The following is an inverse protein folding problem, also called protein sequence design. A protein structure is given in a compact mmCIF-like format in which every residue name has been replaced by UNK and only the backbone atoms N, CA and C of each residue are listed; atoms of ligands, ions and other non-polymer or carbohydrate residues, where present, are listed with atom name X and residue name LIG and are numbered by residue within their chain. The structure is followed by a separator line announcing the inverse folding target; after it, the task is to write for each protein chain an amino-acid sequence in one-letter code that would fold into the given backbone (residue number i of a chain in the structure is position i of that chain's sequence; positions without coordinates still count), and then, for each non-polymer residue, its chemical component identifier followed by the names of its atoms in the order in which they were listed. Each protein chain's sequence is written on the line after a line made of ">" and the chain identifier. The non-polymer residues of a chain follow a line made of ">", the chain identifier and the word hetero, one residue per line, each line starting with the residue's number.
data_IF_397215745256
#
_entry.id   IF_397215745256
#
_cell.length_a   1.000
_cell.length_b   1.000
_cell.length_c   1.000
_cell.angle_alpha   90.00
_cell.angle_beta   90.00
_cell.angle_gamma   90.00
#
_symmetry.space_group_name_H-M   'P 1'
#
loop_
_entity.id
_entity.type
_entity.pdbx_description
1 polymer ?
#
# COMPACT_ATOMS: atom_id res chain seq x y z
N UNK A 1 -20.93 10.51 -27.25
CA UNK A 1 -20.94 9.25 -26.61
C UNK A 1 -19.67 9.28 -25.77
N UNK A 2 -19.71 9.63 -24.66
CA UNK A 2 -18.16 9.78 -23.80
C UNK A 2 -17.37 8.65 -24.41
N UNK A 3 -16.11 9.80 -24.70
CA UNK A 3 -14.71 8.51 -24.67
C UNK A 3 -14.67 7.88 -23.89
N UNK A 4 -14.18 6.14 -23.49
CA UNK A 4 -14.01 5.49 -22.79
C UNK A 4 -13.10 5.77 -21.64
N UNK A 5 -12.23 6.86 -21.88
CA UNK A 5 -11.33 7.40 -21.13
C UNK A 5 -11.29 8.61 -20.16
N UNK A 6 -12.28 9.37 -21.00
CA UNK A 6 -12.85 10.22 -19.69
C UNK A 6 -12.99 9.74 -18.49
N UNK A 7 -14.22 9.11 -18.62
CA UNK A 7 -14.80 7.64 -17.63
C UNK A 7 -13.75 7.42 -16.65
N UNK A 8 -12.38 6.97 -16.97
CA UNK A 8 -11.58 6.46 -16.39
C UNK A 8 -10.69 7.43 -15.16
N UNK A 9 -10.58 8.68 -15.83
CA UNK A 9 -9.61 9.33 -15.23
C UNK A 9 -10.98 10.16 -13.81
N UNK A 10 -12.06 10.88 -14.45
CA UNK A 10 -12.99 10.90 -13.38
C UNK A 10 -13.17 9.76 -12.47
N UNK A 11 -13.06 8.31 -12.35
CA UNK A 11 -12.93 7.28 -11.62
C UNK A 11 -11.40 7.25 -10.80
N UNK A 12 -10.77 7.46 -11.35
CA UNK A 12 -9.14 7.64 -10.95
C UNK A 12 -9.28 8.90 -9.63
N UNK A 13 -9.77 10.46 -10.18
CA UNK A 13 -10.12 11.06 -9.04
C UNK A 13 -10.31 10.97 -7.96
N UNK A 14 -12.02 10.32 -8.16
CA UNK A 14 -13.04 9.80 -7.11
C UNK A 14 -12.18 8.56 -6.24
N UNK A 15 -11.57 7.64 -6.68
CA UNK A 15 -11.08 7.15 -6.03
C UNK A 15 -9.80 7.61 -4.82
N UNK A 16 -8.79 8.56 -5.40
CA UNK A 16 -7.97 9.01 -4.55
C UNK A 16 -8.72 10.13 -3.87
N UNK A 17 -9.82 10.72 -3.90
CA UNK A 17 -10.64 11.56 -2.74
C UNK A 17 -11.40 10.58 -1.74
N UNK A 18 -11.47 9.04 -2.02
CA UNK A 18 -11.99 8.17 -0.86
C UNK A 18 -11.02 7.24 -0.26
N UNK A 19 -9.78 7.51 -0.67
CA UNK A 19 -8.38 6.62 -0.15
C UNK A 19 -8.35 7.99 1.16
N UNK A 20 -8.24 9.39 0.80
CA UNK A 20 -7.93 10.72 1.83
C UNK A 20 -8.65 10.33 3.46
N UNK A 21 -10.35 10.46 2.28
CA UNK A 21 -10.93 10.69 3.56
C UNK A 21 -11.56 9.06 4.22
N UNK A 22 -10.85 8.13 3.74
CA UNK A 22 -10.61 6.67 4.61
C UNK A 22 -9.32 7.30 5.93
N UNK A 23 -8.39 7.34 5.69
CA UNK A 23 -7.27 7.94 6.02
C UNK A 23 -7.71 9.25 6.99
N UNK A 24 -8.40 9.93 7.00
CA UNK A 24 -8.96 11.05 7.46
C UNK A 24 -10.12 10.65 9.02
N UNK A 25 -10.76 9.16 8.54
CA UNK A 25 -11.29 8.34 9.24
C UNK A 25 -10.47 7.67 10.33
N UNK A 26 -9.85 6.84 9.96
CA UNK A 26 -8.22 6.31 10.69
C UNK A 26 -8.83 4.76 10.19
N UNK A 27 -9.24 4.78 8.70
CA UNK A 27 -10.03 3.70 7.66
C UNK A 27 -9.03 2.91 7.09
N UNK A 28 -7.65 2.89 7.04
CA UNK A 28 -6.85 2.92 5.98
C UNK A 28 -6.75 1.74 5.43
N UNK A 29 -7.37 0.82 5.93
CA UNK A 29 -7.79 -0.35 5.73
C UNK A 29 -8.46 -0.32 4.23
N UNK A 30 -9.66 0.19 4.09
CA UNK A 30 -10.47 0.66 2.80
C UNK A 30 -9.94 0.92 1.69
N UNK A 31 -8.54 1.19 1.92
CA UNK A 31 -7.89 1.68 0.97
C UNK A 31 -7.20 0.61 -0.10
N UNK A 32 -7.56 -0.52 0.42
CA UNK A 32 -6.60 -1.69 -0.34
C UNK A 32 -7.23 -1.98 -1.41
N UNK A 33 -8.81 -1.87 -1.67
CA UNK A 33 -9.41 -2.51 -2.61
C UNK A 33 -9.71 -1.17 -4.10
N UNK A 34 -9.56 0.16 -3.18
CA UNK A 34 -9.40 1.29 -4.30
C UNK A 34 -8.00 1.37 -4.95
N UNK A 35 -7.11 0.97 -4.08
CA UNK A 35 -5.73 0.85 -4.96
C UNK A 35 -5.14 -0.10 -5.77
N UNK A 36 -5.90 -1.16 -5.48
CA UNK A 36 -6.06 -2.21 -6.64
C UNK A 36 -6.76 -1.84 -7.89
N UNK A 37 -7.90 -1.18 -7.80
CA UNK A 37 -8.75 -0.69 -8.41
C UNK A 37 -7.96 0.52 -9.51
N UNK A 38 -6.92 1.18 -8.79
CA UNK A 38 -6.76 2.21 -9.18
C UNK A 38 -5.07 1.75 -10.30
N UNK A 39 -4.58 0.75 -9.68
CA UNK A 39 -3.47 -0.30 -10.36
C UNK A 39 -3.77 -0.94 -11.96
N UNK A 40 -5.21 -1.33 -11.62
CA UNK A 40 -6.12 -2.16 -12.59
C UNK A 40 -6.48 -0.94 -13.82
N UNK A 41 -6.71 0.35 -13.66
CA UNK A 41 -6.78 1.35 -14.25
C UNK A 41 -5.75 2.04 -14.95
N UNK A 42 -4.46 1.81 -14.49
CA UNK A 42 -3.64 1.98 -14.86
C UNK A 42 -2.97 1.71 -16.42
N UNK A 43 -3.58 0.23 -15.77
CA UNK A 43 -2.56 -1.52 -16.42
C UNK A 43 -3.64 -1.19 -18.00
N UNK A 44 -5.02 -1.15 -17.74
CA UNK A 44 -5.84 -1.84 -19.12
C UNK A 44 -6.37 -0.44 -18.66
N UNK A 45 -6.50 0.78 -18.55
CA UNK A 45 -7.79 1.97 -18.99
C UNK A 45 -7.19 3.31 -19.50
N UNK A 46 -5.88 3.22 -18.88
CA UNK A 46 -5.48 4.30 -18.75
C UNK A 46 -3.78 4.59 -19.43
N UNK A 47 -3.63 4.15 -20.32
CA UNK A 47 -2.26 3.81 -20.98
C UNK A 47 -1.54 5.47 -20.12
N UNK A 48 -0.16 6.04 -19.87
CA UNK A 48 -0.05 6.95 -19.01
C UNK A 48 0.41 7.57 -20.73
N UNK A 49 0.67 7.18 -22.16
CA UNK A 49 1.00 7.67 -23.32
C UNK A 49 0.02 8.62 -23.55
N UNK A 50 -0.97 8.42 -23.09
CA UNK A 50 -2.01 9.44 -23.64
C UNK A 50 -2.01 11.13 -23.30
N UNK A 51 -1.97 11.61 -24.47
CA UNK A 51 -1.39 12.83 -25.02
C UNK A 51 -2.67 14.11 -24.19
N UNK A 52 -3.88 13.08 -24.20
CA UNK A 52 -5.37 13.64 -23.74
C UNK A 52 -5.44 13.90 -22.42
N UNK A 53 -4.48 13.50 -21.55
CA UNK A 53 -4.70 12.93 -19.70
C UNK A 53 -4.31 14.22 -19.26
N UNK A 54 -4.94 14.81 -18.75
CA UNK A 54 -4.51 16.03 -17.24
C UNK A 54 -3.34 15.29 -16.35
N UNK A 55 -1.99 15.57 -16.80
CA UNK A 55 -0.91 15.45 -16.14
C UNK A 55 -1.09 15.18 -14.62
N UNK A 56 -2.03 16.28 -13.66
CA UNK A 56 -2.09 16.45 -12.28
C UNK A 56 -2.58 15.24 -12.10
N UNK A 57 -4.08 14.64 -12.81
CA UNK A 57 -4.21 13.64 -11.73
C UNK A 57 -3.52 12.88 -12.21
N UNK A 58 -2.76 11.97 -12.99
CA UNK A 58 -1.71 11.09 -13.10
C UNK A 58 -0.71 11.78 -11.74
N UNK A 59 -0.44 12.35 -12.10
CA UNK A 59 0.25 12.42 -10.95
C UNK A 59 -0.02 12.52 -8.79
N UNK A 60 -1.04 13.11 -9.05
CA UNK A 60 -2.08 12.76 -7.64
C UNK A 60 -2.32 11.18 -6.90
N UNK A 61 -2.39 10.64 -8.41
CA UNK A 61 -2.43 9.02 -8.49
C UNK A 61 -1.40 8.75 -7.90
N UNK A 62 -0.08 8.58 -8.53
CA UNK A 62 1.35 8.25 -8.15
C UNK A 62 1.64 8.93 -6.62
N UNK A 63 1.18 10.05 -6.60
CA UNK A 63 1.51 10.63 -4.89
C UNK A 63 0.58 9.84 -4.15
N UNK A 64 -0.58 9.25 -4.24
CA UNK A 64 -1.75 8.70 -3.27
C UNK A 64 -0.84 7.52 -3.18
N UNK A 65 -0.78 6.53 -4.22
CA UNK A 65 -0.03 5.61 -3.97
C UNK A 65 0.98 4.58 -3.66
N UNK A 66 2.01 6.30 -3.51
CA UNK A 66 3.44 5.84 -2.83
C UNK A 66 3.41 6.71 -1.29
N UNK A 67 2.07 7.07 -0.45
CA UNK A 67 1.70 7.77 0.76
C UNK A 67 1.67 6.63 1.63
N UNK A 68 2.89 6.58 2.21
CA UNK A 68 2.95 5.21 3.28
C UNK A 68 1.39 5.44 4.43
N UNK A 69 0.71 6.67 4.66
CA UNK A 69 -0.39 6.77 5.60
C UNK A 69 -1.80 6.67 5.00
N UNK A 70 -1.91 6.41 3.82
CA UNK A 70 -2.64 5.79 2.66
C UNK A 70 -2.36 4.09 2.72
N UNK A 71 -1.25 3.74 2.76
CA UNK A 71 -1.26 2.35 2.46
C UNK A 71 -0.13 1.58 3.48
N UNK A 72 -0.40 0.27 3.97
CA UNK A 72 0.79 -0.43 4.61
C UNK A 72 1.70 -0.65 2.95
N UNK A 73 2.79 -1.00 2.95
CA UNK A 73 3.68 -1.25 2.47
C UNK A 73 3.92 -2.77 2.29
N UNK A 74 3.83 -3.02 3.82
CA UNK A 74 3.80 -4.42 4.18
C UNK A 74 3.09 -5.49 3.93
N UNK A 75 1.83 -4.65 3.74
CA UNK A 75 0.72 -5.90 3.63
C UNK A 75 0.48 -5.83 2.36
N UNK A 76 1.04 -5.00 1.12
CA UNK A 76 1.34 -4.97 0.04
C UNK A 76 2.16 -5.09 -0.99
N UNK A 77 3.12 -5.92 -1.00
CA UNK A 77 4.33 -5.61 -1.00
C UNK A 77 4.54 -5.63 -2.94
N UNK A 78 3.77 -6.81 -3.20
CA UNK A 78 3.75 -6.86 -4.53
C UNK A 78 2.50 -5.95 -5.45
N UNK A 79 1.46 -5.20 -5.19
CA UNK A 79 1.25 -4.46 -5.43
C UNK A 79 1.98 -2.77 -5.36
N UNK A 80 2.63 -2.69 -4.56
CA UNK A 80 3.94 -1.34 -4.52
C UNK A 80 4.77 -2.18 -5.87
N UNK A 81 5.37 -3.15 -5.64
CA UNK A 81 6.26 -4.10 -6.67
C UNK A 81 5.74 -3.42 -7.91
N UNK A 82 4.21 -3.72 -8.21
CA UNK A 82 3.80 -3.54 -9.95
C UNK A 82 3.66 -2.03 -9.81
N UNK A 83 3.06 -1.06 -8.67
CA UNK A 83 3.10 0.18 -9.16
C UNK A 83 4.65 0.87 -9.55
N UNK A 84 5.88 0.25 -8.65
CA UNK A 84 6.78 1.07 -8.73
C UNK A 84 7.60 0.77 -10.60
N UNK A 85 7.25 -0.87 -10.81
CA UNK A 85 7.28 -1.71 -12.19
C UNK A 85 6.87 -0.89 -13.59
N UNK A 86 5.45 -0.01 -13.16
CA UNK A 86 5.02 0.52 -13.84
C UNK A 86 5.50 2.08 -14.29
N UNK A 87 5.83 2.38 -13.09
CA UNK A 87 6.29 3.89 -13.16
C UNK A 87 7.37 3.73 -13.78
N UNK A 88 8.37 3.14 -13.27
CA UNK A 88 9.77 2.90 -14.27
C UNK A 88 9.79 2.62 -15.72
N UNK A 89 8.40 1.99 -16.27
CA UNK A 89 8.39 1.76 -17.54
C UNK A 89 8.04 3.07 -18.68
N UNK A 90 7.07 4.27 -17.61
CA UNK A 90 6.80 5.25 -18.04
C UNK A 90 7.23 6.38 -17.46
N UNK A 91 8.09 6.19 -16.72
CA UNK A 91 9.24 7.82 -15.96
C UNK A 91 9.55 8.13 -17.70
N UNK A 92 10.19 7.81 -18.12
CA UNK A 92 10.59 9.09 -19.51
C UNK A 92 9.15 9.95 -20.28
N UNK A 93 7.78 9.72 -19.90
CA UNK A 93 7.23 10.72 -20.01
C UNK A 93 6.68 11.00 -19.19
N UNK A 94 6.95 10.82 -17.88
CA UNK A 94 6.42 11.68 -16.96
C UNK A 94 7.67 12.43 -16.74
N UNK A 95 8.50 12.74 -17.21
CA UNK A 95 9.77 13.26 -17.77
C UNK A 95 9.86 14.82 -19.06
N UNK A 96 8.97 14.50 -19.90
CA UNK A 96 8.56 15.34 -21.29
C UNK A 96 7.62 16.14 -20.52
N UNK A 97 6.68 16.28 -20.14
CA UNK A 97 5.47 16.67 -19.48
C UNK A 97 6.17 17.99 -18.41
N UNK A 98 5.95 19.70 -19.46
CA UNK A 98 5.85 21.18 -18.38
C UNK A 98 5.40 21.13 -17.22
N UNK A 99 5.25 19.95 -16.30
CA UNK A 99 4.91 20.17 -14.57
C UNK A 99 6.44 20.94 -14.05
N UNK A 100 6.41 21.29 -12.91
CA UNK A 100 7.29 22.12 -12.34
C UNK A 100 8.50 20.61 -12.03
N UNK A 101 10.03 20.76 -12.88
CA UNK A 101 10.73 19.80 -12.64
C UNK A 101 10.98 19.31 -11.37
N UNK A 102 11.18 20.13 -10.46
CA UNK A 102 11.64 19.43 -8.64
C UNK A 102 10.84 18.88 -8.42
N UNK A 103 9.48 17.95 -8.55
CA UNK A 103 8.64 17.46 -7.57
C UNK A 103 8.98 15.89 -8.59
N UNK A 104 9.28 15.79 -10.14
CA UNK A 104 9.91 14.23 -10.76
C UNK A 104 11.26 14.24 -10.52
N UNK A 105 12.28 15.14 -10.28
CA UNK A 105 13.43 14.92 -10.29
C UNK A 105 13.36 14.11 -8.56
N UNK A 106 12.74 14.17 -7.77
CA UNK A 106 12.53 13.59 -6.51
C UNK A 106 12.21 12.56 -6.30
N UNK A 107 11.36 12.08 -7.65
CA UNK A 107 10.55 11.01 -7.10
C UNK A 107 11.54 9.97 -7.52
N UNK A 108 11.90 10.20 -9.42
CA UNK A 108 13.04 9.54 -10.09
C UNK A 108 14.03 9.07 -8.99
N UNK A 109 14.56 9.66 -8.04
CA UNK A 109 15.48 9.87 -7.85
C UNK A 109 15.47 8.19 -6.64
N UNK A 110 14.50 7.90 -6.11
CA UNK A 110 14.41 7.25 -4.99
C UNK A 110 13.87 5.71 -5.74
N UNK A 111 13.50 5.57 -7.13
CA UNK A 111 12.43 4.52 -7.69
C UNK A 111 13.66 3.35 -7.99
N UNK A 112 14.98 3.51 -7.66
CA UNK A 112 15.91 2.39 -7.86
C UNK A 112 15.61 1.72 -6.69
N UNK A 113 15.52 2.47 -5.58
CA UNK A 113 15.92 1.72 -3.93
C UNK A 113 14.32 1.35 -3.80
N UNK A 114 13.17 2.28 -4.28
CA UNK A 114 11.91 1.24 -3.88
C UNK A 114 12.01 -0.26 -5.23
N UNK A 115 12.44 -0.29 -6.37
CA UNK A 115 12.30 -1.42 -6.49
C UNK A 115 12.93 -2.41 -6.23
N UNK A 116 14.49 -2.53 -5.66
CA UNK A 116 14.55 -2.99 -5.19
C UNK A 116 14.67 -3.48 -3.84
N UNK A 117 13.82 -2.43 -3.05
CA UNK A 117 13.03 -3.35 -1.72
C UNK A 117 12.34 -4.04 -1.86
N UNK A 118 10.85 -3.64 -3.11
CA UNK A 118 9.84 -4.73 -2.91
C UNK A 118 9.93 -5.48 -3.73
N UNK A 119 11.45 -5.92 -4.31
CA UNK A 119 11.48 -7.13 -4.95
C UNK A 119 11.98 -7.78 -4.16
N UNK A 120 12.78 -7.76 -3.36
CA UNK A 120 13.19 -8.25 -1.81
C UNK A 120 12.03 -8.65 -0.94
N UNK A 121 11.64 -8.16 -0.98
CA UNK A 121 9.98 -7.75 -0.10
C UNK A 121 9.14 -9.03 -0.80
N UNK A 122 9.06 -9.44 -2.30
CA UNK A 122 8.55 -10.16 -2.04
C UNK A 122 9.14 -11.68 -3.22
N UNK A 123 10.35 -11.86 -2.59
CA UNK A 123 11.59 -12.99 -2.84
C UNK A 123 11.12 -14.19 -1.77
N UNK A 124 10.63 -15.42 -2.54
CA UNK A 124 10.07 -17.04 -1.25
C UNK A 124 11.51 -17.06 -0.56
N UNK A 125 12.11 -15.93 -0.75
CA UNK A 125 13.60 -16.85 0.51
C UNK A 125 13.51 -15.84 1.78
N UNK A 126 12.64 -14.74 1.65
CA UNK A 126 12.96 -13.57 2.33
C UNK A 126 12.49 -14.24 4.07
N UNK A 127 13.18 -14.01 4.49
CA UNK A 127 13.00 -14.55 6.37
C UNK A 127 13.24 -12.91 7.12
N UNK A 128 13.14 -13.49 8.61
CA UNK A 128 13.07 -12.15 9.75
C UNK A 128 14.27 -11.70 9.50
N UNK A 129 15.90 -12.75 9.61
CA UNK A 129 16.53 -12.13 9.83
C UNK A 129 17.46 -11.44 8.31
N UNK A 130 17.02 -12.17 7.42
CA UNK A 130 17.30 -10.95 5.98
C UNK A 130 16.65 -9.82 6.00
N UNK A 131 15.60 -10.12 6.44
CA UNK A 131 14.65 -8.58 6.64
C UNK A 131 15.11 -7.46 7.63
N UNK A 132 15.45 -7.93 8.46
CA UNK A 132 16.47 -6.71 9.50
C UNK A 132 17.83 -6.92 8.64
N UNK A 133 18.46 -7.30 8.39
CA UNK A 133 19.90 -7.27 7.56
C UNK A 133 19.53 -6.09 6.57
N UNK A 134 18.80 -6.21 5.58
CA UNK A 134 18.38 -5.33 4.66
C UNK A 134 17.64 -3.83 5.01
N UNK A 135 16.65 -4.45 5.71
CA UNK A 135 15.72 -3.31 5.64
C UNK A 135 16.06 -3.06 7.21
N UNK A 136 15.81 -3.63 8.10
CA UNK A 136 15.86 -3.01 9.85
C UNK A 136 16.74 -1.92 10.61
N UNK A 137 17.45 -1.50 9.60
CA UNK A 137 18.49 -0.17 10.11
C UNK A 137 17.10 0.82 10.60
N UNK A 138 16.58 1.23 9.90
CA UNK A 138 15.78 1.99 10.06
C UNK A 138 14.03 1.90 10.57
N UNK A 139 13.72 0.36 10.77
CA UNK A 139 12.84 -0.47 11.73
C UNK A 139 12.93 -0.72 13.08
N UNK A 140 12.42 0.17 14.02
CA UNK A 140 13.06 0.10 15.33
C UNK A 140 12.09 -1.52 15.92
N UNK A 141 10.54 -1.65 14.93
CA UNK A 141 9.84 -2.87 15.46
C UNK A 141 9.79 -4.16 14.75
N UNK A 142 10.38 -5.34 15.01
CA UNK A 142 10.08 -6.70 14.06
C UNK A 142 8.64 -6.53 13.95
N UNK A 143 8.36 -7.18 12.62
CA UNK A 143 6.82 -7.75 12.15
C UNK A 143 7.14 -9.19 11.71
N UNK A 144 6.18 -9.57 11.17
CA UNK A 144 5.91 -11.55 11.07
C UNK A 144 6.12 -10.82 9.55
N UNK A 145 7.15 -11.76 9.00
CA UNK A 145 7.40 -11.89 7.44
C UNK A 145 6.49 -12.26 6.59
N UNK A 146 5.55 -13.39 7.65
CA UNK A 146 4.25 -13.95 6.97
C UNK A 146 3.04 -12.68 5.75
N UNK A 147 2.95 -11.00 6.82
CA UNK A 147 2.92 -10.40 5.81
C UNK A 147 3.29 -10.29 4.41
N UNK A 148 4.35 -10.48 3.98
CA UNK A 148 4.99 -10.35 2.72
C UNK A 148 4.24 -11.97 1.89
N UNK A 149 3.83 -12.68 2.57
CA UNK A 149 3.55 -13.45 1.19
C UNK A 149 1.96 -13.38 0.63
N UNK A 150 2.01 -14.14 -0.65
CA UNK A 150 1.16 -14.18 -0.95
C UNK A 150 -0.27 -14.22 -0.92
N UNK A 151 -0.38 -14.98 0.11
CA UNK A 151 -1.67 -15.13 0.70
C UNK A 151 -1.84 -14.58 1.57
N UNK A 152 -1.19 -13.80 2.27
CA UNK A 152 -1.40 -12.56 3.24
C UNK A 152 -1.90 -11.08 2.53
N UNK A 153 -1.54 -10.89 1.24
CA UNK A 153 -1.68 -9.38 0.80
C UNK A 153 -3.13 -10.18 0.04
N UNK A 154 -3.47 -10.85 -0.19
CA UNK A 154 -4.98 -11.68 -1.26
C UNK A 154 -5.43 -11.40 0.25
N UNK A 155 -5.64 -12.24 1.59
CA UNK A 155 -6.36 -12.05 1.92
C UNK A 155 -6.91 -10.86 3.49
N UNK A 156 -5.72 -10.12 3.07
CA UNK A 156 -5.59 -9.04 4.33
C UNK A 156 -7.32 -8.22 4.64
N UNK A 157 -7.48 -7.78 3.46
CA UNK A 157 -8.69 -6.80 3.10
C UNK A 157 -9.99 -7.50 4.02
N UNK A 158 -10.06 -8.96 3.67
CA UNK A 158 -11.02 -9.27 4.67
C UNK A 158 -11.26 -9.67 6.10
N UNK A 159 -9.18 -10.06 6.34
CA UNK A 159 -8.73 -9.95 7.71
C UNK A 159 -9.44 -8.19 8.06
N UNK A 160 -9.19 -7.50 7.81
CA UNK A 160 -8.88 -6.34 7.95
C UNK A 160 -10.35 -5.65 8.34
N UNK A 161 -11.34 -6.22 7.32
CA UNK A 161 -12.49 -5.72 7.61
C UNK A 161 -13.46 -6.74 8.56
N UNK A 162 -13.27 -7.51 9.17
CA UNK A 162 -13.99 -8.10 10.06
C UNK A 162 -13.01 -8.26 11.12
N UNK A 163 -12.40 -7.94 11.06
CA UNK A 163 -11.56 -7.32 12.62
C UNK A 163 -12.37 -6.16 12.78
N UNK A 164 -12.40 -5.33 11.92
CA UNK A 164 -13.11 -3.66 12.10
C UNK A 164 -14.44 -3.77 12.36
N UNK A 165 -15.09 -4.68 12.01
CA UNK A 165 -16.47 -4.90 12.44
C UNK A 165 -16.30 -6.28 13.15
N UNK A 166 -15.51 -6.61 14.32
CA UNK A 166 -15.92 -7.29 15.53
C UNK A 166 -15.57 -5.84 16.49
N UNK A 167 -14.92 -4.86 16.14
CA UNK A 167 -14.31 -3.89 17.41
C UNK A 167 -15.01 -2.67 17.02
N UNK A 168 -16.46 -2.94 16.33
CA UNK A 168 -17.09 -1.96 16.08
C UNK A 168 -17.64 -1.51 17.26
N UNK A 169 -17.31 0.09 17.73
CA UNK A 169 -17.88 0.65 18.87
C UNK A 169 -17.16 0.78 20.22
N UNK A 170 -15.73 -0.06 20.01
CA UNK A 170 -14.75 -0.19 21.16
C UNK A 170 -14.11 1.35 20.99
N UNK A 171 -13.51 1.63 21.90
CA UNK A 171 -12.89 2.84 22.66
C UNK A 171 -11.09 2.89 21.20
N UNK A 172 -10.61 3.64 21.19
CA UNK A 172 -9.80 3.49 20.42
C UNK A 172 -8.75 4.09 21.29
N UNK A 173 -9.17 4.11 22.18
CA UNK A 173 -7.98 4.81 23.44
C UNK A 173 -6.70 3.97 24.10
N UNK A 174 -6.26 4.19 25.16
CA UNK A 174 -5.29 3.43 25.15
C UNK A 174 -5.17 1.68 25.38
N UNK A 175 -4.43 0.71 24.94
CA UNK A 175 -5.04 -0.54 25.19
C UNK A 175 -4.95 -0.78 23.79
N UNK A 176 -6.00 0.00 23.09
CA UNK A 176 -6.85 -0.68 21.96
C UNK A 176 -6.12 -1.25 20.74
N UNK A 177 -4.49 -0.95 20.99
CA UNK A 177 -3.31 -2.03 20.19
C UNK A 177 -3.47 -3.94 20.16
N UNK A 178 -3.95 -3.59 21.64
CA UNK A 178 -3.84 -5.31 21.96
C UNK A 178 -4.92 -5.59 21.88
N UNK A 179 -6.12 -5.14 21.70
CA UNK A 179 -7.47 -5.66 21.23
C UNK A 179 -7.58 -6.23 19.76
N UNK A 180 -7.03 -4.31 19.02
CA UNK A 180 -6.51 -4.95 17.44
C UNK A 180 -6.03 -6.05 17.37
N UNK A 181 -4.72 -6.41 17.59
CA UNK A 181 -4.36 -7.32 17.16
C UNK A 181 -4.13 -8.74 17.56
N UNK A 182 -5.22 -9.07 18.88
CA UNK A 182 -5.82 -10.38 19.50
C UNK A 182 -6.95 -10.85 18.51
N UNK A 183 -7.38 -9.43 17.54
CA UNK A 183 -9.41 -10.26 17.04
C UNK A 183 -8.50 -9.84 15.24
N UNK A 184 -7.06 -9.50 15.00
CA UNK A 184 -6.94 -10.00 13.78
C UNK A 184 -6.37 -11.06 13.78
N UNK A 185 -5.29 -11.52 14.55
CA UNK A 185 -4.58 -12.66 14.45
C UNK A 185 -6.23 -14.01 14.74
N UNK A 186 -7.07 -13.28 15.48
CA UNK A 186 -7.98 -14.69 15.39
C UNK A 186 -8.81 -14.68 14.47
N UNK A 187 -8.30 -13.81 13.15
CA UNK A 187 -9.10 -13.12 11.69
C UNK A 187 -8.01 -14.31 10.65
N UNK A 188 -6.93 -13.63 10.92
CA UNK A 188 -6.19 -14.53 10.09
C UNK A 188 -5.94 -16.13 10.51
N UNK A 189 -6.18 -16.38 11.37
CA UNK A 189 -6.27 -17.79 11.67
C UNK A 189 -7.38 -18.58 10.60
N UNK A 190 -8.92 -18.15 10.89
CA UNK A 190 -9.87 -18.51 10.15
C UNK A 190 -9.18 -18.53 8.53
N UNK A 191 -8.45 -17.44 8.20
CA UNK A 191 -7.92 -17.45 6.72
C UNK A 191 -6.90 -18.30 6.55
N UNK A 192 -6.20 -19.15 7.36
CA UNK A 192 -5.17 -20.31 7.32
C UNK A 192 -4.40 -19.41 7.20
N UNK A 193 -3.72 -18.11 7.72
CA UNK A 193 -2.45 -17.51 7.81
C UNK A 193 -2.20 -17.51 9.98
N UNK A 194 -1.12 -18.07 10.27
CA UNK A 194 -0.48 -18.30 11.32
C UNK A 194 -0.04 -16.73 11.33
N UNK A 195 -0.45 -15.87 11.87
CA UNK A 195 0.36 -14.47 12.23
C UNK A 195 0.43 -13.63 13.22
N UNK A 196 2.03 -13.78 13.80
CA UNK A 196 2.27 -12.83 15.05
C UNK A 196 2.01 -11.46 14.88
N UNK A 197 1.61 -11.35 16.27
CA UNK A 197 1.24 -9.80 16.27
C UNK A 197 3.08 -8.96 17.11
N UNK A 198 2.89 -7.49 16.30
CA UNK A 198 3.96 -6.83 17.02
C UNK A 198 4.71 -7.31 18.16
N UNK A 199 3.71 -7.21 19.13
CA UNK A 199 3.71 -7.67 20.50
C UNK A 199 4.42 -8.57 21.00
N UNK A 200 4.19 -9.91 20.23
CA UNK A 200 4.50 -11.77 19.76
C UNK A 200 6.33 -10.98 19.30
N UNK A 201 6.11 -10.45 18.54
CA UNK A 201 7.43 -10.13 17.94
C UNK A 201 8.18 -9.54 18.33
N UNK A 202 7.93 -8.90 19.61
CA UNK A 202 9.20 -7.57 19.80
C UNK A 202 8.67 -7.72 21.99
N UNK A 203 8.84 -8.39 22.07
CA UNK A 203 8.53 -8.68 23.86
C UNK A 203 8.86 -8.13 24.91
N UNK A 204 10.32 -7.31 24.14
CA UNK A 204 11.19 -6.11 25.35
C UNK A 204 10.69 -4.55 25.20
N UNK A 205 9.59 -4.82 23.81
CA UNK A 205 8.72 -3.03 24.27
C UNK A 205 7.23 -3.09 24.69
N UNK A 206 7.69 -1.89 24.71
CA UNK A 206 5.95 -1.42 25.72
C UNK A 206 5.39 -0.92 24.67
N UNK A 207 4.38 -1.26 24.35
CA UNK A 207 3.43 -0.57 23.79
C UNK A 207 1.71 -0.11 24.10
N UNK A 208 2.01 1.11 23.82
CA UNK A 208 0.85 2.26 24.97
C UNK A 208 -0.89 2.45 23.93
#
# INVERSE_FOLDING_TARGET
>A
MEKPEEGAYQRLAELIGQMRENAEDMDIWKNIPLAREIMHLFKDCCPLRDEEVNPSVRMQAMQTLSDDNLLSDKDLPRLFLSFYQYWELNNDLLNEEDGEPQDYENYAKYLPDELFKYSWMVDPCMTEDLYDKLFGKDSMLRFDTIQLSPQWEKEIYDIEKETYAELKGESRGMGFCFMYWSAKGGKAEKHGIHWRSPQVMNPGVRFD
#
